data_IF_856769488712
#
_entry.id   IF_856769488712
#
_cell.length_a   1.000
_cell.length_b   1.000
_cell.length_c   1.000
_cell.angle_alpha   90.00
_cell.angle_beta   90.00
_cell.angle_gamma   90.00
#
_symmetry.space_group_name_H-M   'P 1'
#
loop_
_entity.id
_entity.type
_entity.pdbx_description
1 polymer ?
#
# COMPACT_ATOMS: atom_id res chain seq x y z
N UNK A 1 51.71 -10.20 -0.29
CA UNK A 1 50.59 -9.26 -0.90
C UNK A 1 49.41 -9.59 -1.54
N UNK A 2 49.19 -10.68 -1.57
CA UNK A 2 47.85 -11.45 -2.17
C UNK A 2 46.98 -12.47 -1.24
N UNK A 3 47.22 -12.35 -0.40
CA UNK A 3 46.54 -13.01 0.98
C UNK A 3 45.36 -12.12 1.31
N UNK A 4 45.45 -10.66 1.60
CA UNK A 4 43.96 -10.02 1.75
C UNK A 4 43.37 -9.65 0.87
N UNK A 5 43.74 -9.90 -0.43
CA UNK A 5 42.25 -9.64 -1.35
C UNK A 5 41.38 -10.71 -1.14
N UNK A 6 41.58 -12.04 -1.28
CA UNK A 6 40.45 -12.86 -1.59
C UNK A 6 39.82 -12.62 -0.61
N UNK A 7 40.46 -12.43 1.24
CA UNK A 7 39.35 -12.39 2.22
C UNK A 7 38.36 -11.25 2.46
N UNK A 8 38.88 -10.07 2.14
CA UNK A 8 37.84 -9.33 1.72
C UNK A 8 36.47 -9.31 0.72
N UNK A 9 37.16 -10.09 -0.48
CA UNK A 9 35.85 -10.42 -1.60
C UNK A 9 35.13 -11.19 -1.10
N UNK A 10 35.76 -12.44 -0.58
CA UNK A 10 34.66 -13.43 0.07
C UNK A 10 34.03 -12.81 1.06
N UNK A 11 34.21 -11.78 1.90
CA UNK A 11 33.32 -11.19 2.99
C UNK A 11 32.10 -10.71 2.37
N UNK A 12 32.47 -9.74 1.20
CA UNK A 12 31.93 -9.08 0.51
C UNK A 12 30.68 -9.55 -0.18
N UNK A 13 30.96 -10.58 -0.97
CA UNK A 13 29.82 -11.85 -1.14
C UNK A 13 29.16 -12.70 -0.36
N UNK A 14 29.48 -13.08 0.57
CA UNK A 14 28.89 -13.43 2.01
C UNK A 14 27.83 -12.54 2.94
N UNK A 15 28.26 -10.86 2.91
CA UNK A 15 27.80 -10.03 3.24
C UNK A 15 26.66 -9.68 1.88
N UNK A 16 27.01 -9.54 1.12
CA UNK A 16 25.89 -9.52 -0.18
C UNK A 16 24.66 -10.77 -0.50
N UNK A 17 24.63 -11.94 0.18
CA UNK A 17 24.16 -12.93 -0.16
C UNK A 17 23.01 -13.13 1.12
N UNK A 18 23.74 -12.27 2.56
CA UNK A 18 22.77 -12.63 3.70
C UNK A 18 21.93 -11.02 3.13
N UNK A 19 22.07 -10.17 2.61
CA UNK A 19 21.17 -9.24 2.38
C UNK A 19 19.93 -9.68 1.02
N UNK A 20 20.85 -10.39 0.18
CA UNK A 20 20.07 -10.52 -0.80
C UNK A 20 18.59 -11.54 -0.29
N UNK A 21 19.21 -12.58 0.51
CA UNK A 21 18.50 -13.71 1.47
C UNK A 21 17.25 -12.88 2.34
N UNK A 22 17.76 -11.70 2.91
CA UNK A 22 16.93 -11.49 3.69
C UNK A 22 15.86 -10.51 2.99
N UNK A 23 16.06 -9.81 1.94
CA UNK A 23 15.04 -9.12 0.82
C UNK A 23 14.06 -10.44 0.79
N UNK A 24 14.71 -10.86 0.26
CA UNK A 24 13.64 -12.32 -0.26
C UNK A 24 12.82 -13.06 0.69
N UNK A 25 13.20 -12.92 1.78
CA UNK A 25 12.26 -13.67 3.26
C UNK A 25 11.51 -12.55 3.09
N UNK A 26 11.99 -11.21 3.11
CA UNK A 26 10.77 -9.93 3.57
C UNK A 26 9.78 -10.20 2.21
N UNK A 27 10.09 -10.08 1.10
CA UNK A 27 9.32 -10.04 0.01
C UNK A 27 8.29 -11.06 0.30
N UNK A 28 8.76 -12.48 0.70
CA UNK A 28 7.82 -13.85 0.98
C UNK A 28 7.25 -13.68 1.48
N UNK A 29 7.45 -12.73 3.20
CA UNK A 29 6.94 -12.50 4.28
C UNK A 29 5.56 -11.48 3.72
N UNK A 30 5.88 -10.40 3.26
CA UNK A 30 5.42 -8.93 3.23
C UNK A 30 5.30 -8.48 1.95
N UNK A 31 4.04 -8.46 1.30
CA UNK A 31 3.07 -8.51 0.25
C UNK A 31 2.26 -6.78 0.80
N UNK A 32 2.85 -6.11 0.01
CA UNK A 32 1.91 -4.50 0.41
C UNK A 32 1.36 -4.44 -0.92
N UNK A 33 -0.05 -4.66 -0.78
CA UNK A 33 -0.35 -3.94 -1.74
C UNK A 33 -1.62 -2.54 -1.27
N UNK A 34 -1.37 -1.59 -1.97
CA UNK A 34 -1.61 -0.59 -2.26
C UNK A 34 -3.38 -0.46 -3.08
N UNK A 35 -4.52 0.14 -2.33
CA UNK A 35 -5.30 0.26 -3.30
C UNK A 35 -5.36 1.70 -3.94
N UNK A 36 -5.71 1.92 -5.07
CA UNK A 36 -5.77 3.16 -5.82
C UNK A 36 -6.58 3.01 -7.03
N UNK A 37 -7.90 2.86 -6.47
CA UNK A 37 -8.95 2.77 -7.62
C UNK A 37 -8.73 3.42 -9.29
N UNK A 38 -8.78 4.76 -8.75
CA UNK A 38 -8.17 5.45 -9.86
C UNK A 38 -7.77 5.28 -10.98
N UNK A 39 -6.56 4.57 -10.49
CA UNK A 39 -5.03 4.43 -11.43
C UNK A 39 -4.97 3.97 -12.69
N UNK A 40 -6.08 2.73 -12.94
CA UNK A 40 -6.21 3.00 -14.39
C UNK A 40 -6.89 4.23 -14.84
N UNK A 41 -7.68 4.65 -14.47
CA UNK A 41 -8.45 5.78 -15.37
C UNK A 41 -7.16 7.14 -16.11
N UNK A 42 -6.19 7.00 -14.38
CA UNK A 42 -4.84 7.92 -14.48
C UNK A 42 -4.13 7.42 -15.55
N UNK A 43 -4.10 6.35 -15.85
CA UNK A 43 -3.21 5.60 -16.85
C UNK A 43 -2.99 6.14 -18.08
N UNK A 44 -4.51 5.88 -18.84
CA UNK A 44 -5.90 6.42 -19.78
C UNK A 44 -5.66 8.16 -20.01
N UNK A 45 -5.54 8.74 -18.94
CA UNK A 45 -6.18 9.97 -18.97
C UNK A 45 -5.19 10.64 -20.45
N UNK A 46 -6.32 11.79 -20.72
CA UNK A 46 -5.03 12.72 -21.40
C UNK A 46 -5.18 14.30 -20.68
N UNK A 47 -5.61 14.45 -19.25
CA UNK A 47 -4.95 15.07 -18.29
C UNK A 47 -3.65 15.16 -17.90
N UNK A 48 -2.93 16.26 -17.62
CA UNK A 48 -1.56 16.06 -17.83
C UNK A 48 -1.16 15.92 -15.87
N UNK A 49 -2.41 16.42 -15.10
CA UNK A 49 -2.35 16.20 -13.86
C UNK A 49 -2.26 14.65 -13.67
N UNK A 50 -3.47 14.19 -14.11
CA UNK A 50 -3.67 12.40 -13.85
C UNK A 50 -2.32 11.95 -14.25
N UNK A 51 -2.01 12.33 -15.50
CA UNK A 51 -0.37 11.25 -16.14
C UNK A 51 0.30 11.57 -15.15
N UNK A 52 0.50 12.87 -14.59
CA UNK A 52 1.91 12.63 -13.53
C UNK A 52 1.35 12.09 -12.44
N UNK A 53 0.16 11.91 -11.92
CA UNK A 53 -0.34 11.33 -10.74
C UNK A 53 -0.09 9.93 -11.15
N UNK A 54 -0.51 8.92 -12.40
CA UNK A 54 0.30 7.38 -12.84
C UNK A 54 1.58 7.22 -12.60
N UNK A 55 2.42 8.74 -13.44
CA UNK A 55 4.00 8.51 -13.04
C UNK A 55 4.47 8.25 -11.74
N UNK A 56 3.89 9.09 -10.85
CA UNK A 56 4.55 9.08 -9.62
C UNK A 56 4.03 7.76 -8.85
N UNK A 57 3.05 7.11 -9.13
CA UNK A 57 2.76 6.05 -8.65
C UNK A 57 3.37 4.66 -8.85
N UNK A 58 3.35 4.63 -10.95
CA UNK A 58 4.33 3.72 -11.14
C UNK A 58 6.33 4.14 -10.93
N UNK A 59 6.83 5.27 -11.01
CA UNK A 59 8.01 5.43 -9.93
C UNK A 59 8.11 4.99 -8.76
N UNK A 60 6.94 4.68 -8.24
CA UNK A 60 6.53 4.13 -6.32
C UNK A 60 6.87 2.48 -7.02
N UNK A 61 6.29 2.27 -7.73
CA UNK A 61 6.20 0.49 -8.04
C UNK A 61 7.71 -0.19 -8.52
N UNK A 62 8.39 1.28 -9.43
CA UNK A 62 9.84 0.80 -10.02
C UNK A 62 11.14 1.23 -8.75
N UNK A 63 10.81 1.85 -7.92
CA UNK A 63 11.28 2.15 -6.56
C UNK A 63 11.79 1.03 -5.63
N UNK A 64 10.10 0.41 -5.39
CA UNK A 64 10.02 -0.46 -4.74
C UNK A 64 9.47 -1.60 -5.60
N UNK A 65 10.03 -3.06 -5.74
CA UNK A 65 10.06 -3.58 -6.60
C UNK A 65 8.69 -4.21 -5.86
N UNK A 66 8.83 -5.08 -4.65
CA UNK A 66 7.83 -5.46 -3.31
C UNK A 66 6.08 -4.71 -3.16
N UNK A 67 6.26 -3.45 -3.88
CA UNK A 67 5.09 -2.86 -4.11
C UNK A 67 3.88 -3.68 -5.13
N UNK A 68 2.67 -3.40 -4.56
CA UNK A 68 1.80 -3.81 -5.61
C UNK A 68 0.35 -2.67 -5.88
N UNK A 69 -0.61 -2.15 -6.92
CA UNK A 69 -1.48 -1.40 -6.68
C UNK A 69 -2.34 -2.11 -7.51
N UNK A 70 -3.41 -2.38 -6.83
CA UNK A 70 -4.99 -2.46 -6.87
C UNK A 70 -5.51 -1.92 -7.39
N UNK A 71 -6.55 -1.72 -8.31
CA UNK A 71 -7.30 -0.61 -9.09
C UNK A 71 -8.65 -1.29 -9.78
N UNK A 72 -9.54 -0.44 -9.92
CA UNK A 72 -10.72 -0.80 -10.57
C UNK A 72 -10.46 -0.12 -12.02
N UNK A 73 -10.70 -1.45 -12.65
CA UNK A 73 -11.10 -1.03 -14.17
C UNK A 73 -12.76 -1.25 -14.60
N UNK A 74 -13.13 -0.41 -15.11
CA UNK A 74 -14.36 -0.01 -15.89
C UNK A 74 -14.48 -0.47 -17.52
N UNK A 75 -14.81 -1.33 -17.83
CA UNK A 75 -14.62 -1.71 -19.53
C UNK A 75 -16.80 -1.42 -19.61
N UNK A 76 -16.33 -0.59 -20.55
CA UNK A 76 -18.01 -0.59 -21.61
C UNK A 76 -17.79 -1.69 -22.43
N UNK A 77 -18.60 -3.05 -23.00
CA UNK A 77 -18.75 -3.53 -23.38
C UNK A 77 -20.12 -3.45 -24.31
N UNK A 78 -20.55 -3.69 -25.36
CA UNK A 78 -21.70 -3.84 -25.89
C UNK A 78 -22.27 -5.21 -25.69
N UNK A 79 -23.79 -5.70 -25.63
CA UNK A 79 -24.46 -6.79 -24.92
C UNK A 79 -25.18 -6.75 -26.40
N UNK A 80 -25.61 -8.32 -26.83
CA UNK A 80 -26.55 -8.76 -27.89
C UNK A 80 -27.85 -7.86 -27.81
N UNK A 81 -27.95 -7.37 -27.18
CA UNK A 81 -29.36 -6.72 -26.95
C UNK A 81 -29.06 -4.69 -27.57
N UNK A 82 -27.67 -4.54 -27.90
CA UNK A 82 -27.47 -3.37 -28.33
C UNK A 82 -27.68 -2.03 -26.86
N UNK A 83 -27.64 -2.57 -25.92
CA UNK A 83 -27.25 -1.39 -24.89
C UNK A 83 -25.99 -1.89 -24.78
N UNK A 84 -25.36 -1.11 -23.63
CA UNK A 84 -23.92 -0.48 -23.23
C UNK A 84 -24.06 -1.70 -21.80
N UNK A 85 -23.33 -2.65 -20.93
CA UNK A 85 -23.15 -2.73 -19.83
C UNK A 85 -21.62 -2.84 -19.33
N UNK A 86 -21.45 -1.89 -18.23
CA UNK A 86 -20.36 -1.68 -17.40
C UNK A 86 -19.98 -3.05 -16.78
N UNK A 87 -18.97 -3.28 -17.15
CA UNK A 87 -18.56 -4.62 -16.00
C UNK A 87 -17.12 -4.03 -15.62
N UNK A 88 -16.77 -4.28 -13.79
CA UNK A 88 -16.12 -4.09 -13.06
C UNK A 88 -14.80 -5.32 -13.02
N UNK A 89 -13.59 -4.93 -12.97
CA UNK A 89 -12.71 -5.44 -12.49
C UNK A 89 -11.67 -5.08 -11.57
N UNK A 90 -11.27 -6.06 -10.93
CA UNK A 90 -10.26 -5.74 -9.47
C UNK A 90 -9.21 -6.30 -10.46
N UNK A 91 -8.14 -5.07 -10.43
CA UNK A 91 -6.21 -5.27 -11.36
C UNK A 91 -6.07 -4.95 -10.21
N UNK A 92 -4.39 -6.21 -10.71
CA UNK A 92 -3.27 -5.67 -9.49
C UNK A 92 -2.19 -6.00 -10.38
N UNK A 93 -1.53 -4.92 -10.55
CA UNK A 93 -0.30 -4.52 -11.00
C UNK A 93 0.89 -4.46 -10.36
N UNK A 94 2.07 -5.01 -10.63
CA UNK A 94 3.72 -4.61 -10.30
C UNK A 94 4.40 -3.39 -11.54
N UNK A 95 5.45 -2.73 -10.46
CA UNK A 95 6.22 -2.30 -11.76
C UNK A 95 7.64 -3.15 -12.26
N UNK A 96 7.74 -2.88 -13.62
CA UNK A 96 8.77 -4.05 -14.40
C UNK A 96 9.74 -2.65 -15.04
N UNK A 97 10.64 -3.86 -15.03
CA UNK A 97 11.68 -2.63 -15.76
C UNK A 97 11.99 -1.04 -15.24
N UNK A 98 12.49 -0.18 -16.16
CA UNK A 98 12.69 1.31 -15.93
C UNK A 98 11.31 1.95 -16.00
N UNK A 99 10.14 1.68 -16.54
CA UNK A 99 8.98 2.32 -16.76
C UNK A 99 7.82 2.03 -17.34
N UNK A 100 7.90 0.70 -16.95
CA UNK A 100 6.08 0.04 -16.96
C UNK A 100 5.44 -0.88 -15.86
N UNK A 101 4.59 -1.08 -15.96
CA UNK A 101 3.90 -1.73 -15.28
C UNK A 101 3.13 -2.82 -15.47
N UNK A 102 3.05 -4.35 -15.14
CA UNK A 102 2.77 -5.40 -15.86
C UNK A 102 1.37 -5.87 -14.98
N UNK A 103 0.53 -6.13 -15.92
CA UNK A 103 -0.60 -6.73 -14.99
C UNK A 103 -0.23 -8.34 -14.73
N UNK A 104 -0.65 -8.30 -12.99
CA UNK A 104 -0.40 -9.73 -12.35
C UNK A 104 -2.08 -10.52 -12.62
N UNK A 105 -3.03 -9.60 -12.21
CA UNK A 105 -4.09 -10.53 -11.82
C UNK A 105 -5.25 -9.48 -12.10
N UNK A 106 -6.44 -10.42 -12.72
CA UNK A 106 -7.67 -9.38 -13.04
C UNK A 106 -8.85 -10.41 -12.51
N UNK A 107 -9.49 -9.88 -11.53
CA UNK A 107 -10.81 -10.78 -10.79
C UNK A 107 -12.04 -9.64 -11.78
N UNK A 108 -12.73 -10.34 -11.90
CA UNK A 108 -14.23 -9.85 -12.39
C UNK A 108 -14.98 -9.53 -11.32
N UNK A 109 -15.46 -8.67 -11.14
CA UNK A 109 -16.53 -7.83 -9.70
C UNK A 109 -17.95 -8.14 -10.12
N UNK A 110 -18.89 -8.59 -8.57
CA UNK A 110 -20.44 -8.61 -8.96
C UNK A 110 -21.03 -7.39 -9.30
N UNK A 111 -19.88 -6.23 -9.64
CA UNK A 111 -20.90 -4.76 -9.65
C UNK A 111 -20.19 -4.00 -9.48
N UNK A 112 -20.62 -2.59 -9.47
CA UNK A 112 -19.43 -1.26 -9.10
C UNK A 112 -19.28 -1.20 -7.73
N UNK A 113 -17.86 -1.24 -7.12
CA UNK A 113 -17.66 -1.41 -5.60
C UNK A 113 -18.06 -0.37 -4.92
N UNK A 114 -18.13 1.04 -5.46
CA UNK A 114 -18.81 2.28 -4.61
C UNK A 114 -20.45 2.08 -4.58
N UNK A 115 -20.93 1.16 -5.00
CA UNK A 115 -22.47 1.15 -4.55
C UNK A 115 -22.68 0.52 -3.39
N UNK A 116 -21.88 -0.21 -2.74
CA UNK A 116 -22.01 -0.95 -1.35
C UNK A 116 -21.70 0.10 -0.12
N UNK A 117 -20.58 1.27 -0.46
CA UNK A 117 -19.82 1.45 0.98
C UNK A 117 -19.22 2.82 0.38
N UNK A 118 -19.17 3.95 1.43
CA UNK A 118 -18.54 5.03 1.32
C UNK A 118 -17.17 4.68 0.98
N UNK A 119 -16.90 4.57 -0.28
CA UNK A 119 -15.34 4.75 -0.84
C UNK A 119 -14.11 4.17 -0.08
N UNK A 120 -13.62 4.08 1.72
CA UNK A 120 -12.62 3.85 1.97
C UNK A 120 -12.69 2.20 2.12
N UNK A 121 -13.88 1.82 3.10
CA UNK A 121 -14.04 0.16 2.93
C UNK A 121 -13.71 -0.02 1.78
N UNK A 122 -14.18 -0.15 0.48
CA UNK A 122 -14.39 0.18 -1.10
C UNK A 122 -12.81 -0.21 -1.22
N UNK A 123 -11.77 0.73 -0.98
CA UNK A 123 -10.78 0.29 -1.47
C UNK A 123 -10.00 -0.58 -0.54
N UNK A 124 -9.98 -1.06 0.10
CA UNK A 124 -9.91 -2.23 1.06
C UNK A 124 -10.47 -3.70 0.39
N UNK A 125 -12.05 -3.54 0.65
CA UNK A 125 -13.00 -4.64 -0.03
C UNK A 125 -12.35 -5.14 -1.48
N UNK A 126 -12.43 -4.27 -2.36
CA UNK A 126 -11.63 -4.89 -3.60
C UNK A 126 -10.39 -5.51 -3.45
N UNK A 127 -9.26 -4.95 -3.15
CA UNK A 127 -8.04 -5.24 -2.84
C UNK A 127 -7.71 -6.43 -2.09
N UNK A 128 -8.61 -7.20 -1.19
CA UNK A 128 -7.83 -8.34 0.01
C UNK A 128 -8.17 -8.79 -0.98
N UNK A 129 -8.65 -9.47 -2.05
CA UNK A 129 -8.39 -10.50 -2.88
C UNK A 129 -7.13 -10.88 -3.46
N UNK A 130 -6.37 -9.99 -3.02
CA UNK A 130 -4.60 -9.94 -3.80
C UNK A 130 -3.70 -10.34 -2.59
N UNK A 131 -4.68 -9.97 -1.47
CA UNK A 131 -3.37 -10.69 -0.06
C UNK A 131 -3.51 -11.88 0.57
N UNK A 132 -2.12 -12.60 0.97
CA UNK A 132 -2.07 -13.51 1.59
C UNK A 132 -1.32 -13.59 2.59
N UNK A 133 -2.04 -14.48 3.67
CA UNK A 133 -1.01 -14.82 4.99
C UNK A 133 -1.95 -14.85 6.22
N UNK A 134 -1.04 -15.16 7.18
CA UNK A 134 -2.05 -15.48 8.32
C UNK A 134 -2.46 -14.20 8.87
N UNK A 135 -2.00 -12.74 9.24
CA UNK A 135 -3.04 -11.53 9.45
C UNK A 135 -2.77 -10.80 8.25
N UNK A 136 -3.85 -10.11 8.11
CA UNK A 136 -3.81 -8.39 7.08
C UNK A 136 -4.12 -7.55 8.03
N UNK A 137 -2.86 -7.07 8.04
CA UNK A 137 -3.24 -5.29 8.60
C UNK A 137 -3.87 -4.13 7.17
N UNK A 138 -5.22 -3.71 7.65
CA UNK A 138 -5.01 -2.42 6.41
C UNK A 138 -5.33 -1.19 7.09
N UNK A 139 -4.88 -0.24 6.23
CA UNK A 139 -4.14 0.49 6.47
C UNK A 139 -4.96 1.91 5.77
N UNK A 140 -5.62 2.79 6.43
CA UNK A 140 -6.39 4.02 5.80
C UNK A 140 -4.88 5.13 5.47
N UNK A 141 -4.84 5.75 4.43
CA UNK A 141 -4.11 6.58 4.10
C UNK A 141 -4.63 7.99 4.65
N UNK A 142 -5.72 8.38 4.48
CA UNK A 142 -6.13 9.32 5.25
C UNK A 142 -6.62 9.50 6.70
N UNK A 143 -6.23 8.38 7.45
CA UNK A 143 -5.93 8.52 8.74
C UNK A 143 -4.67 9.08 8.80
N UNK A 144 -4.22 10.43 9.56
CA UNK A 144 -3.44 10.85 10.05
C UNK A 144 -2.33 9.82 10.89
N UNK A 145 -1.42 9.37 10.43
CA UNK A 145 -1.19 7.76 10.06
C UNK A 145 -1.17 6.97 11.87
N UNK A 146 -0.80 5.76 12.32
CA UNK A 146 1.07 5.71 12.20
C UNK A 146 1.13 4.34 12.57
N UNK A 147 1.83 3.59 12.03
CA UNK A 147 2.98 2.74 12.60
C UNK A 147 3.76 3.37 13.43
N UNK A 148 4.36 4.88 13.12
CA UNK A 148 5.46 5.58 13.84
C UNK A 148 5.00 5.78 15.14
N UNK A 149 3.56 6.63 14.79
CA UNK A 149 2.80 6.71 16.35
C UNK A 149 2.32 5.20 16.74
N UNK A 150 2.08 4.26 16.36
CA UNK A 150 2.33 2.88 17.17
C UNK A 150 3.78 2.55 17.68
N UNK A 151 4.86 3.00 16.84
CA UNK A 151 6.21 3.33 17.87
C UNK A 151 6.31 4.37 18.62
N UNK A 152 5.63 5.57 18.79
CA UNK A 152 5.68 6.74 19.64
C UNK A 152 4.77 6.23 20.60
N UNK A 153 3.77 5.50 20.74
CA UNK A 153 3.03 4.97 21.81
C UNK A 153 4.21 4.45 22.74
N UNK A 154 4.87 3.00 22.44
CA UNK A 154 5.72 2.85 23.02
C UNK A 154 6.82 3.55 23.95
N UNK A 155 7.43 5.00 23.34
CA UNK A 155 8.03 5.63 23.95
C UNK A 155 7.41 7.09 25.12
N UNK A 156 6.19 6.89 24.54
CA UNK A 156 5.47 7.58 25.55
C UNK A 156 4.58 6.98 26.46
N UNK A 157 4.39 5.68 26.35
CA UNK A 157 4.28 4.81 27.53
C UNK A 157 5.24 4.46 29.19
N UNK A 158 6.76 4.70 28.01
CA UNK A 158 7.93 4.54 28.84
C UNK A 158 7.69 6.21 29.77
N UNK A 159 7.36 7.19 29.06
CA UNK A 159 7.65 8.77 30.12
C UNK A 159 6.37 8.62 30.81
N UNK A 160 5.61 7.34 31.31
CA UNK A 160 5.26 7.27 32.64
C UNK A 160 5.93 6.41 33.64
N UNK A 161 6.56 5.77 33.19
CA UNK A 161 7.41 4.87 33.77
C UNK A 161 8.44 5.38 34.42
N UNK A 162 8.79 6.65 33.63
CA UNK A 162 10.37 7.03 33.85
C UNK A 162 10.08 8.09 35.54
N UNK A 163 11.57 8.04 36.25
CA UNK A 163 11.92 8.70 37.38
C UNK A 163 12.58 9.79 37.40
N UNK A 164 12.59 10.49 35.95
CA UNK A 164 12.95 11.55 35.79
C UNK A 164 12.22 12.71 35.88
N UNK A 165 10.71 12.89 36.59
CA UNK A 165 9.95 14.01 36.39
C UNK A 165 9.42 14.09 38.47
N UNK A 166 10.53 13.55 39.26
CA UNK A 166 10.39 12.86 40.55
C UNK A 166 9.00 13.05 40.63
N UNK A 167 8.51 14.08 41.59
CA UNK A 167 6.74 14.01 42.47
C UNK A 167 6.01 14.07 41.84
N UNK A 168 6.31 15.07 39.94
CA UNK A 168 5.16 15.42 39.21
C UNK A 168 5.47 14.31 38.00
N UNK A 169 4.35 13.30 37.77
CA UNK A 169 4.31 12.41 36.71
C UNK A 169 3.14 12.73 35.62
N UNK A 170 3.86 12.54 34.44
CA UNK A 170 2.65 12.50 33.56
C UNK A 170 1.18 12.47 33.38
N UNK A 171 0.28 12.88 32.54
CA UNK A 171 -0.89 12.60 33.09
C UNK A 171 -1.56 12.55 31.92
N UNK A 172 -2.28 11.73 30.65
CA UNK A 172 -3.18 11.62 29.99
C UNK A 172 -4.59 12.49 29.86
N UNK A 173 -4.69 13.68 29.72
CA UNK A 173 -5.98 14.58 29.47
C UNK A 173 -6.88 14.93 28.09
N UNK A 174 -7.76 14.25 27.67
CA UNK A 174 -8.43 13.88 27.38
C UNK A 174 -9.64 15.15 27.34
N UNK A 175 -9.79 15.39 26.08
CA UNK A 175 -10.60 16.57 25.97
C UNK A 175 -12.15 15.74 25.46
N UNK A 176 -13.49 16.00 25.10
CA UNK A 176 -14.76 15.66 24.83
C UNK A 176 -14.44 16.12 23.27
N UNK A 177 -14.36 15.40 21.94
CA UNK A 177 -14.81 15.71 20.86
C UNK A 177 -16.22 15.41 20.30
N UNK A 178 -17.04 16.38 19.94
CA UNK A 178 -18.21 16.52 19.61
C UNK A 178 -17.98 16.14 17.73
N UNK A 179 -18.78 14.79 17.44
CA UNK A 179 -18.58 14.72 16.23
C UNK A 179 -20.11 15.17 15.77
N UNK A 180 -20.28 16.28 14.70
CA UNK A 180 -21.42 16.61 13.98
C UNK A 180 -21.54 15.57 12.62
N UNK A 181 -22.42 14.79 12.37
CA UNK A 181 -22.79 14.05 11.09
C UNK A 181 -24.08 15.40 10.09
N UNK A 182 -23.21 16.16 9.44
CA UNK A 182 -24.44 16.92 8.85
C UNK A 182 -24.88 16.16 7.89
N UNK A 183 -26.23 15.74 7.53
CA UNK A 183 -27.10 15.17 6.70
C UNK A 183 -27.15 16.45 5.87
N UNK A 184 -26.48 16.62 4.76
CA UNK A 184 -26.80 17.92 3.29
C UNK A 184 -27.57 16.76 2.26
#
# INVERSE_FOLDING_TARGET
AKLDRQRTTTSYQEGGNIVDMALAIADIKFTYVVSCQVYGMQKVSKNLKDKACYLNILNLMIMYPSLRIAYIDEVEAPTKNGTTEKTYYSVLVKGVGEKYDEEIYRIKLPGKPTDIGEGKPENQNHAIIFTRGEALQAIDMNQDNYLEEAFKMRNVLEEFGSDKYGKSKPTILGLREHIFTGRY
#
